data_IF_168837173071
#
_entry.id   IF_168837173071
#
_cell.length_a   1.000
_cell.length_b   1.000
_cell.length_c   1.000
_cell.angle_alpha   90.00
_cell.angle_beta   90.00
_cell.angle_gamma   90.00
#
_symmetry.space_group_name_H-M   'P 1'
#
loop_
_entity.id
_entity.type
_entity.pdbx_description
1 polymer ?
#
# COMPACT_ATOMS: atom_id res chain seq x y z
N UNK A 1 -15.80 -7.39 -9.01
CA UNK A 1 -15.20 -6.90 -7.55
C UNK A 1 -13.99 -6.51 -7.95
N UNK A 2 -13.17 -5.32 -8.32
CA UNK A 2 -11.59 -5.33 -8.09
C UNK A 2 -11.00 -4.95 -6.63
N UNK A 3 -9.86 -5.25 -6.58
CA UNK A 3 -8.85 -5.40 -5.20
C UNK A 3 -7.53 -5.30 -5.81
N UNK A 4 -7.08 -4.33 -4.97
CA UNK A 4 -5.61 -4.08 -4.78
C UNK A 4 -4.92 -4.27 -3.69
N UNK A 5 -4.42 -5.67 -3.47
CA UNK A 5 -3.04 -5.57 -2.40
C UNK A 5 -1.80 -4.62 -2.72
N UNK A 6 -1.76 -4.20 -1.20
CA UNK A 6 0.23 -3.46 -1.07
C UNK A 6 0.29 -3.83 -0.24
N UNK A 7 2.27 -3.74 -0.74
CA UNK A 7 3.26 -4.02 -0.12
C UNK A 7 4.02 -2.55 -0.03
N UNK A 8 4.39 -2.41 1.37
CA UNK A 8 5.11 -1.17 1.58
C UNK A 8 6.50 -1.38 2.15
N UNK A 9 7.82 -1.04 1.22
CA UNK A 9 8.86 -1.18 1.85
C UNK A 9 9.47 0.32 2.89
N UNK A 10 10.53 0.28 2.81
CA UNK A 10 10.96 1.61 3.26
C UNK A 10 11.42 2.57 2.24
N UNK A 11 11.32 2.38 0.89
CA UNK A 11 11.65 2.73 -0.31
C UNK A 11 10.47 2.86 -1.02
N UNK A 12 9.60 2.14 -1.33
CA UNK A 12 8.37 1.87 -2.39
C UNK A 12 7.07 1.52 -2.24
N UNK A 13 6.10 1.73 -2.74
CA UNK A 13 4.56 0.77 -2.54
C UNK A 13 4.60 0.08 -3.86
N UNK A 14 4.05 -1.49 -3.61
CA UNK A 14 3.72 -2.28 -4.73
C UNK A 14 2.73 -2.46 -4.73
N UNK A 15 1.72 -2.12 -5.96
CA UNK A 15 0.34 -2.46 -5.33
C UNK A 15 -0.04 -3.24 -6.93
N UNK A 16 -0.91 -4.34 -6.61
CA UNK A 16 -1.13 -5.71 -7.26
C UNK A 16 -2.56 -5.28 -7.59
N UNK A 17 -3.24 -5.26 -8.57
CA UNK A 17 -4.37 -5.22 -9.02
C UNK A 17 -4.74 -6.65 -9.65
N UNK A 18 -6.32 -7.06 -8.84
CA UNK A 18 -7.09 -8.10 -9.57
C UNK A 18 -8.52 -8.07 -9.45
N UNK A 19 -9.09 -9.33 -9.67
CA UNK A 19 -10.24 -9.08 -9.88
C UNK A 19 -11.00 -10.74 -9.06
N UNK A 20 -11.61 -10.15 -8.55
CA UNK A 20 -12.14 -11.36 -7.91
C UNK A 20 -12.62 -12.83 -9.19
N UNK A 21 -13.01 -14.00 -8.78
CA UNK A 21 -13.95 -14.47 -9.95
C UNK A 21 -14.68 -15.41 -9.05
N UNK A 22 -15.68 -15.95 -10.15
CA UNK A 22 -17.09 -17.08 -9.28
C UNK A 22 -16.92 -17.49 -8.43
N UNK A 23 -15.23 -18.34 -8.15
CA UNK A 23 -14.92 -19.25 -7.65
C UNK A 23 -13.98 -18.84 -6.70
N UNK A 24 -14.32 -17.83 -6.12
CA UNK A 24 -13.38 -17.39 -5.22
C UNK A 24 -11.74 -17.11 -5.04
N UNK A 25 -11.45 -17.20 -5.96
CA UNK A 25 -9.92 -17.15 -6.65
C UNK A 25 -9.61 -15.60 -7.36
N UNK A 26 -9.00 -14.71 -7.42
CA UNK A 26 -8.39 -13.74 -7.92
C UNK A 26 -7.41 -13.89 -8.78
N UNK A 27 -7.71 -13.08 -9.87
CA UNK A 27 -7.17 -12.65 -11.40
C UNK A 27 -6.24 -11.97 -11.10
N UNK A 28 -5.11 -11.63 -11.09
CA UNK A 28 -4.12 -10.45 -11.14
C UNK A 28 -4.49 -9.95 -12.76
N UNK A 29 -4.21 -8.79 -12.70
CA UNK A 29 -4.62 -7.99 -14.12
C UNK A 29 -3.20 -7.38 -14.42
N UNK A 30 -2.84 -6.69 -13.13
CA UNK A 30 -1.38 -5.75 -13.44
C UNK A 30 -0.31 -5.79 -11.94
N UNK A 31 0.60 -5.34 -12.04
CA UNK A 31 1.15 -4.55 -10.76
C UNK A 31 1.99 -3.40 -10.84
N UNK A 32 2.06 -2.43 -10.37
CA UNK A 32 2.41 -1.13 -10.35
C UNK A 32 3.49 -0.89 -9.18
N UNK A 33 4.85 -0.47 -9.26
CA UNK A 33 5.68 0.03 -8.51
C UNK A 33 5.99 1.28 -8.21
N UNK A 34 5.70 1.99 -7.27
CA UNK A 34 5.88 3.13 -6.96
C UNK A 34 7.04 3.11 -5.89
N UNK A 35 8.38 4.20 -7.03
CA UNK A 35 9.78 3.60 -5.91
C UNK A 35 9.74 5.68 -5.24
N UNK A 36 9.58 5.79 -3.88
CA UNK A 36 10.04 6.68 -3.71
C UNK A 36 11.35 7.71 -4.06
N UNK A 37 11.09 9.06 -4.40
CA UNK A 37 11.86 9.95 -5.11
C UNK A 37 13.41 10.45 -4.54
N UNK A 38 14.18 10.13 -5.13
CA UNK A 38 15.66 10.58 -4.44
C UNK A 38 15.79 12.76 -3.49
N UNK A 39 16.16 12.20 -2.82
CA UNK A 39 16.71 13.82 -2.11
C UNK A 39 15.74 13.63 -0.73
N UNK A 40 15.51 15.52 -0.71
CA UNK A 40 14.38 15.35 1.10
C UNK A 40 13.35 14.40 0.65
N UNK A 41 12.97 13.45 1.92
CA UNK A 41 12.57 12.44 1.87
C UNK A 41 11.16 12.89 2.22
N UNK A 42 10.63 14.13 3.24
CA UNK A 42 9.56 14.96 3.55
C UNK A 42 8.81 15.59 2.05
N UNK A 43 9.41 15.81 0.93
CA UNK A 43 9.36 15.97 -0.44
C UNK A 43 8.71 14.35 -1.11
N UNK A 44 9.51 14.02 -0.94
CA UNK A 44 9.10 12.43 -1.13
C UNK A 44 8.23 12.21 -1.00
N UNK A 45 7.88 11.71 0.09
CA UNK A 45 6.33 11.29 1.29
C UNK A 45 4.82 12.33 0.39
N UNK A 46 5.16 13.30 0.25
CA UNK A 46 4.57 13.95 -0.48
C UNK A 46 3.63 13.65 -2.17
N UNK A 47 4.84 13.71 -2.89
CA UNK A 47 4.83 13.38 -3.92
C UNK A 47 3.86 11.49 -4.35
N UNK A 48 4.71 10.81 -3.24
CA UNK A 48 3.93 9.62 -2.80
C UNK A 48 2.24 9.53 -2.59
N UNK A 49 2.08 10.42 -1.70
CA UNK A 49 0.77 10.51 -1.55
C UNK A 49 0.21 10.90 -2.27
N UNK A 50 0.36 11.95 -3.11
CA UNK A 50 -0.39 12.67 -4.21
C UNK A 50 -0.50 11.34 -5.29
N UNK A 51 0.77 10.66 -6.15
CA UNK A 51 0.57 9.42 -6.68
C UNK A 51 -0.24 8.50 -6.12
N UNK A 52 -0.16 7.68 -5.03
CA UNK A 52 -0.92 6.83 -4.78
C UNK A 52 -2.54 7.64 -4.14
N UNK A 53 -2.86 8.66 -3.79
CA UNK A 53 -3.86 9.34 -3.93
C UNK A 53 -4.99 9.24 -5.30
N UNK A 54 -4.22 9.28 -6.28
CA UNK A 54 -4.25 9.39 -7.45
C UNK A 54 -4.71 7.94 -8.26
N UNK A 55 -4.40 7.09 -7.64
CA UNK A 55 -4.21 5.78 -8.03
C UNK A 55 -5.27 5.33 -7.75
N UNK A 56 -5.34 5.74 -6.18
CA UNK A 56 -6.55 4.67 -5.38
C UNK A 56 -7.96 5.55 -5.86
N UNK A 57 -7.79 6.95 -6.18
CA UNK A 57 -9.14 7.06 -7.00
C UNK A 57 -9.87 6.68 -8.14
N UNK A 58 -9.50 5.90 -8.67
CA UNK A 58 -10.65 5.01 -9.67
C UNK A 58 -11.34 4.01 -8.81
N UNK A 59 -12.20 3.18 -9.69
CA UNK A 59 -13.15 2.12 -9.39
C UNK A 59 -12.54 1.09 -8.75
N UNK A 60 -11.77 1.20 -7.44
CA UNK A 60 -11.49 0.37 -6.38
C UNK A 60 -12.22 -0.14 -5.62
N UNK A 61 -13.16 -1.65 -5.61
CA UNK A 61 -13.64 -2.36 -4.54
C UNK A 61 -13.11 -2.08 -2.96
N UNK A 62 -12.25 -2.66 -2.92
CA UNK A 62 -11.37 -3.34 -1.63
C UNK A 62 -9.94 -2.80 -1.88
N UNK A 63 -8.84 -2.30 -0.82
CA UNK A 63 -8.04 -2.55 -0.91
C UNK A 63 -7.32 -3.29 0.08
N UNK A 64 -6.30 -4.03 0.09
CA UNK A 64 -5.85 -5.28 1.55
C UNK A 64 -3.99 -4.36 1.40
N UNK A 65 -3.86 -4.44 2.82
CA UNK A 65 -2.67 -3.93 3.00
C UNK A 65 -2.03 -5.36 3.76
N UNK A 66 -0.67 -5.66 3.25
CA UNK A 66 0.53 -6.44 3.74
C UNK A 66 0.88 -6.35 5.46
N UNK A 67 0.69 -6.62 6.58
CA UNK A 67 0.89 -6.38 7.49
C UNK A 67 2.37 -6.26 7.44
N UNK A 68 2.70 -5.24 8.39
CA UNK A 68 4.23 -5.25 8.68
C UNK A 68 4.95 -6.46 9.68
N UNK A 69 6.18 -6.77 9.03
CA UNK A 69 6.45 -7.65 9.83
C UNK A 69 7.77 -6.82 10.48
N UNK A 70 7.09 -6.55 12.12
CA UNK A 70 7.70 -6.03 13.11
C UNK A 70 8.90 -7.07 14.03
N UNK A 71 9.93 -6.89 14.08
CA UNK A 71 10.75 -8.01 14.40
C UNK A 71 10.88 -7.74 15.77
N UNK A 72 10.69 -8.57 16.72
CA UNK A 72 11.19 -8.70 18.18
C UNK A 72 12.60 -7.64 18.77
N UNK A 73 13.32 -6.88 18.08
CA UNK A 73 14.25 -6.11 18.13
C UNK A 73 14.18 -4.71 17.73
N UNK A 74 15.05 -3.41 18.18
CA UNK A 74 14.60 -2.56 18.35
C UNK A 74 14.49 -2.37 16.93
N UNK A 75 13.83 -1.15 15.99
CA UNK A 75 13.43 -0.64 14.96
C UNK A 75 15.32 0.02 14.38
N UNK A 76 15.51 -0.54 13.46
CA UNK A 76 16.62 -0.13 12.57
C UNK A 76 15.67 0.75 11.53
N UNK A 77 16.45 1.62 11.10
CA UNK A 77 16.06 2.98 10.45
C UNK A 77 15.31 2.70 8.99
N UNK A 78 15.51 1.65 8.68
CA UNK A 78 14.79 0.68 7.25
C UNK A 78 13.05 0.62 8.15
N UNK A 79 12.98 0.18 8.91
CA UNK A 79 11.80 -0.12 9.53
C UNK A 79 11.45 0.79 9.90
N UNK A 80 11.86 2.14 10.26
CA UNK A 80 11.27 3.23 10.80
C UNK A 80 10.45 3.96 9.43
N UNK A 81 11.79 4.31 8.27
CA UNK A 81 11.31 4.55 7.21
C UNK A 81 9.99 3.47 6.55
N UNK A 82 10.38 2.68 6.46
CA UNK A 82 8.94 1.61 6.04
C UNK A 82 7.87 2.19 7.08
N UNK A 83 7.70 2.01 8.19
CA UNK A 83 6.29 3.00 9.14
C UNK A 83 6.08 4.36 8.42
N UNK A 84 6.94 4.81 8.05
CA UNK A 84 6.41 6.14 7.74
C UNK A 84 5.89 6.07 6.27
N UNK A 85 6.23 5.49 5.11
CA UNK A 85 5.95 5.34 3.93
C UNK A 85 4.77 4.58 4.05
N UNK A 86 4.64 3.76 5.17
CA UNK A 86 3.02 3.05 5.77
C UNK A 86 2.23 4.00 5.74
N UNK A 87 2.30 4.50 6.98
CA UNK A 87 1.45 6.31 7.05
C UNK A 87 1.27 7.04 6.02
N UNK A 88 2.16 7.35 4.69
CA UNK A 88 1.71 8.25 3.70
C UNK A 88 1.15 7.75 2.70
N UNK A 89 0.96 6.06 2.89
CA UNK A 89 -0.15 5.32 1.74
C UNK A 89 -1.23 5.16 2.33
N UNK A 90 -1.48 4.62 4.05
CA UNK A 90 -2.84 4.84 4.40
C UNK A 90 -3.58 6.30 4.47
N UNK A 91 -2.71 7.47 4.76
CA UNK A 91 -3.69 8.51 4.73
C UNK A 91 -3.66 9.04 3.20
N UNK A 92 -3.40 8.68 2.18
CA UNK A 92 -3.52 8.74 0.71
C UNK A 92 -5.22 8.22 0.36
N UNK A 93 -5.26 6.94 1.19
CA UNK A 93 -6.48 6.75 0.78
C UNK A 93 -7.86 7.14 0.89
N UNK A 94 -8.05 8.01 2.15
CA UNK A 94 -8.71 8.86 2.60
C UNK A 94 -9.99 9.24 1.19
N UNK A 95 -10.68 9.12 1.26
CA UNK A 95 -11.91 8.88 -0.19
C UNK A 95 -13.35 8.96 0.84
N UNK A 96 -14.58 9.62 0.52
CA UNK A 96 -15.82 8.74 1.55
C UNK A 96 -16.66 7.80 0.55
N UNK A 97 -16.98 6.79 0.78
CA UNK A 97 -17.60 5.81 0.14
C UNK A 97 -16.94 4.58 0.51
N UNK A 98 -16.02 4.62 0.72
CA UNK A 98 -15.01 3.12 0.92
C UNK A 98 -15.04 2.29 2.34
N UNK A 99 -15.35 1.36 2.43
CA UNK A 99 -15.87 0.82 3.49
C UNK A 99 -14.33 -0.11 4.50
N UNK A 100 -13.83 -0.41 3.69
CA UNK A 100 -12.14 -1.01 4.59
C UNK A 100 -11.15 -1.04 3.63
N UNK A 101 -10.03 -0.94 4.91
CA UNK A 101 -8.74 -1.36 4.25
C UNK A 101 -8.36 -2.74 5.66
N UNK A 102 -8.45 -3.84 4.86
CA UNK A 102 -8.11 -4.77 5.61
C UNK A 102 -6.46 -4.93 5.92
N UNK A 103 -5.83 -5.06 7.24
CA UNK A 103 -4.47 -5.71 7.58
C UNK A 103 -4.62 -7.12 7.98
N UNK A 104 -4.21 -7.46 6.22
CA UNK A 104 -3.59 -9.01 6.44
C UNK A 104 -2.69 -8.97 7.57
N UNK A 105 -3.00 -9.80 8.60
CA UNK A 105 -1.64 -10.47 9.65
C UNK A 105 -1.34 -11.75 9.01
N UNK A 106 -0.20 -11.81 8.77
CA UNK A 106 1.12 -12.74 8.59
C UNK A 106 1.38 -13.46 9.56
N UNK A 107 0.64 -14.26 9.07
CA UNK A 107 0.95 -15.69 10.27
C UNK A 107 2.64 -15.94 10.03
N UNK A 108 3.80 -15.63 11.26
CA UNK A 108 5.03 -15.67 10.85
C UNK A 108 5.39 -17.50 11.62
#
# INVERSE_FOLDING_TARGET
>A
MTVISAAVTSEKIILVEGSYNNDGTITVIKDETFNLEGGDRQLAYVVMHKRIADRLSQDIEQVVLKASAGGQYAAKTVVLHSAELRGVFLKSRTRKGFNDIHILQGVW
#
